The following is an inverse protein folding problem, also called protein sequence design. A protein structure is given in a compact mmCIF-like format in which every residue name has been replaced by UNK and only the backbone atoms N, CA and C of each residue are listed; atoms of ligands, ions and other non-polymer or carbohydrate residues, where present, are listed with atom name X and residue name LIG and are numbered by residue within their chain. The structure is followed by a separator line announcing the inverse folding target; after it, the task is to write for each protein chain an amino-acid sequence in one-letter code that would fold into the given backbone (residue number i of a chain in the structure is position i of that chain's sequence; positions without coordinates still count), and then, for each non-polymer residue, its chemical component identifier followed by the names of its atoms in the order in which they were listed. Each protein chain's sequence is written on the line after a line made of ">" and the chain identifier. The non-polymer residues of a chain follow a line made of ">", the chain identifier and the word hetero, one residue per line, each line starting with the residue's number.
data_IF_652575969365
#
_entry.id   IF_652575969365
#
_cell.length_a   1.000
_cell.length_b   1.000
_cell.length_c   1.000
_cell.angle_alpha   90.00
_cell.angle_beta   90.00
_cell.angle_gamma   90.00
#
_symmetry.space_group_name_H-M   'P 1'
#
loop_
_entity.id
_entity.type
_entity.pdbx_description
1 polymer ?
#
# COMPACT_ATOMS: atom_id res chain seq x y z
N UNK A 1 -35.35 -9.96 -20.97
CA UNK A 1 -33.91 -9.56 -20.76
C UNK A 1 -33.78 -8.11 -19.68
N UNK A 2 -34.89 -7.27 -19.43
CA UNK A 2 -35.00 -6.54 -18.68
C UNK A 2 -35.35 -6.24 -17.22
N UNK A 3 -35.45 -7.95 -17.19
CA UNK A 3 -35.80 -8.63 -15.10
C UNK A 3 -34.51 -8.97 -14.57
N UNK A 4 -33.55 -9.13 -15.37
CA UNK A 4 -32.01 -9.66 -15.25
C UNK A 4 -31.13 -8.68 -14.44
N UNK A 5 -31.71 -7.08 -14.95
CA UNK A 5 -30.55 -5.59 -14.37
C UNK A 5 -31.14 -5.47 -13.00
N UNK A 6 -31.95 -6.04 -12.65
CA UNK A 6 -32.61 -5.61 -11.14
C UNK A 6 -32.28 -6.61 -9.86
N UNK A 7 -31.40 -8.02 -9.97
CA UNK A 7 -30.81 -8.39 -9.31
C UNK A 7 -29.51 -8.61 -8.78
N UNK A 8 -28.98 -8.13 -10.02
CA UNK A 8 -27.40 -7.45 -9.34
C UNK A 8 -27.26 -6.22 -8.79
N UNK A 9 -28.76 -5.78 -8.90
CA UNK A 9 -28.35 -4.22 -7.85
C UNK A 9 -28.78 -4.87 -6.40
N UNK A 10 -29.56 -5.93 -6.06
CA UNK A 10 -29.63 -6.30 -4.67
C UNK A 10 -28.84 -7.18 -4.21
N UNK A 11 -28.23 -8.22 -5.14
CA UNK A 11 -27.04 -9.29 -4.26
C UNK A 11 -25.99 -8.66 -4.27
N UNK A 12 -25.93 -7.40 -4.70
CA UNK A 12 -24.17 -7.02 -4.27
C UNK A 12 -24.36 -6.16 -3.03
N UNK A 13 -25.31 -5.97 -2.29
CA UNK A 13 -25.54 -5.27 -0.87
C UNK A 13 -25.61 -6.37 -0.08
N UNK A 14 -26.16 -7.95 -0.56
CA UNK A 14 -26.40 -8.53 0.64
C UNK A 14 -25.68 -10.36 0.45
N UNK A 15 -25.32 -10.32 -0.02
CA UNK A 15 -23.83 -11.45 -1.02
C UNK A 15 -23.24 -11.40 -0.11
N UNK A 16 -22.92 -10.70 1.19
CA UNK A 16 -21.91 -11.35 2.31
C UNK A 16 -21.86 -12.74 2.71
N UNK A 17 -21.66 -13.49 1.97
CA UNK A 17 -21.90 -14.99 1.95
C UNK A 17 -21.55 -15.97 1.47
N UNK A 18 -21.47 -15.75 0.49
CA UNK A 18 -20.82 -16.66 -1.05
C UNK A 18 -20.34 -16.02 -1.89
N UNK A 19 -19.17 -16.18 -1.99
CA UNK A 19 -17.91 -15.86 -3.16
C UNK A 19 -17.85 -14.64 -3.77
N UNK A 20 -16.87 -13.93 -2.71
CA UNK A 20 -15.87 -13.02 -3.25
C UNK A 20 -14.99 -13.74 -3.98
N UNK A 21 -14.97 -14.97 -3.47
CA UNK A 21 -14.04 -15.81 -4.72
C UNK A 21 -14.75 -16.28 -6.01
N UNK A 22 -15.97 -16.05 -6.40
CA UNK A 22 -15.98 -16.48 -7.83
C UNK A 22 -15.75 -14.89 -8.92
N UNK A 23 -16.21 -13.86 -8.24
CA UNK A 23 -15.71 -13.01 -9.14
C UNK A 23 -14.37 -12.89 -9.49
N UNK A 24 -13.95 -12.61 -10.75
CA UNK A 24 -12.71 -12.64 -11.13
C UNK A 24 -11.98 -11.07 -10.71
N UNK A 25 -10.72 -11.25 -10.16
CA UNK A 25 -10.54 -9.31 -9.88
C UNK A 25 -10.45 -8.40 -11.03
N UNK A 26 -10.61 -8.82 -12.09
CA UNK A 26 -10.36 -8.39 -12.97
C UNK A 26 -11.97 -7.61 -13.60
N UNK A 27 -12.97 -8.80 -13.07
CA UNK A 27 -14.42 -8.30 -13.78
C UNK A 27 -14.53 -7.35 -12.32
N UNK A 28 -14.26 -7.22 -11.01
CA UNK A 28 -14.21 -6.34 -10.41
C UNK A 28 -13.54 -5.03 -10.41
N UNK A 29 -12.58 -4.60 -10.82
CA UNK A 29 -12.33 -3.55 -11.26
C UNK A 29 -12.94 -2.95 -12.46
N UNK A 30 -13.43 -3.62 -13.54
CA UNK A 30 -14.15 -3.05 -14.60
C UNK A 30 -15.51 -2.52 -13.97
N UNK A 31 -15.97 -3.54 -13.23
CA UNK A 31 -17.37 -3.13 -12.54
C UNK A 31 -16.85 -1.79 -11.93
N UNK A 32 -16.02 -1.59 -10.99
CA UNK A 32 -15.90 -0.70 -10.37
C UNK A 32 -15.09 0.87 -11.26
N UNK A 33 -14.86 0.49 -11.91
CA UNK A 33 -14.27 1.82 -13.13
C UNK A 33 -15.82 2.23 -13.43
N UNK A 34 -16.24 1.55 -14.09
CA UNK A 34 -18.00 1.83 -14.43
C UNK A 34 -18.71 2.07 -13.73
N UNK A 35 -18.62 1.99 -12.50
CA UNK A 35 -19.54 2.70 -11.07
C UNK A 35 -18.84 4.30 -10.76
N UNK A 36 -17.43 4.51 -10.57
CA UNK A 36 -16.55 5.74 -10.99
C UNK A 36 -17.26 6.58 -11.96
N UNK A 37 -16.98 6.18 -12.56
CA UNK A 37 -17.25 7.12 -14.07
C UNK A 37 -19.14 7.57 -13.56
N UNK A 38 -20.25 6.73 -13.72
CA UNK A 38 -21.73 7.00 -13.30
C UNK A 38 -21.26 8.15 -11.95
N UNK A 39 -20.68 7.95 -11.33
CA UNK A 39 -20.46 8.47 -9.86
C UNK A 39 -20.15 9.98 -10.70
N UNK A 40 -19.79 10.07 -11.24
CA UNK A 40 -18.70 11.60 -11.89
C UNK A 40 -16.98 11.87 -11.41
N UNK A 41 -16.50 10.57 -10.72
CA UNK A 41 -15.23 10.70 -10.23
C UNK A 41 -14.64 10.58 -11.17
N UNK A 42 -13.64 11.33 -11.69
CA UNK A 42 -12.39 12.03 -12.79
C UNK A 42 -11.41 10.23 -13.11
N UNK A 43 -10.63 10.19 -13.46
CA UNK A 43 -9.30 9.40 -13.54
C UNK A 43 -8.63 10.04 -12.73
N UNK A 44 -7.73 8.81 -11.91
CA UNK A 44 -6.94 8.95 -11.01
C UNK A 44 -5.76 9.98 -11.36
N UNK A 45 -5.69 10.66 -10.40
CA UNK A 45 -3.74 11.70 -10.45
C UNK A 45 -3.32 10.73 -10.43
N UNK A 46 -1.64 10.62 -10.82
CA UNK A 46 -0.69 10.07 -10.97
C UNK A 46 0.64 10.86 -10.82
N UNK A 47 2.11 10.08 -9.90
CA UNK A 47 3.12 10.37 -10.52
C UNK A 47 3.21 12.25 -9.59
N UNK A 48 3.89 13.05 -10.42
CA UNK A 48 4.21 14.41 -10.29
C UNK A 48 2.63 15.24 -10.22
N UNK A 49 1.34 14.55 -10.87
CA UNK A 49 0.22 15.33 -10.59
C UNK A 49 -0.32 15.58 -9.39
N UNK A 50 -0.50 13.66 -8.66
CA UNK A 50 -0.59 13.43 -7.56
C UNK A 50 0.27 14.32 -6.42
N UNK A 51 1.18 14.34 -6.34
CA UNK A 51 2.14 15.06 -5.48
C UNK A 51 1.49 16.18 -5.15
N UNK A 52 1.22 17.01 -6.08
CA UNK A 52 1.46 18.27 -6.24
C UNK A 52 0.41 18.28 -5.62
N UNK A 53 -0.94 17.71 -5.70
CA UNK A 53 -2.04 17.99 -5.21
C UNK A 53 -2.74 17.39 -3.95
N UNK A 54 -1.54 16.60 -3.71
CA UNK A 54 -0.94 15.87 -2.04
C UNK A 54 -0.83 17.10 -1.56
N UNK A 55 0.25 18.00 -1.81
CA UNK A 55 1.34 19.02 -1.04
C UNK A 55 -0.61 20.35 -0.80
N UNK A 56 -1.01 20.65 -1.87
CA UNK A 56 -2.11 21.41 -1.60
C UNK A 56 -2.96 21.22 -0.56
N UNK A 57 -3.46 19.72 -0.61
CA UNK A 57 -4.17 19.38 0.64
C UNK A 57 -3.76 19.31 1.62
N UNK A 58 -2.35 19.11 1.97
CA UNK A 58 -1.98 18.87 3.33
C UNK A 58 -1.66 20.47 3.80
N UNK A 59 -1.44 21.56 2.98
CA UNK A 59 -1.24 23.12 3.13
C UNK A 59 -2.87 23.39 3.98
N UNK A 60 -3.76 22.94 3.33
CA UNK A 60 -5.07 23.40 4.03
C UNK A 60 -5.72 22.61 5.37
N UNK A 61 -4.80 22.14 6.06
CA UNK A 61 -4.71 21.33 7.22
C UNK A 61 -5.90 20.70 7.67
N UNK A 62 -6.65 19.26 6.96
CA UNK A 62 -7.27 18.81 6.88
C UNK A 62 -7.64 18.08 8.41
N UNK A 63 -6.23 17.79 9.13
CA UNK A 63 -6.55 17.23 10.26
C UNK A 63 -6.40 18.41 11.22
N UNK A 64 -6.87 19.79 11.09
CA UNK A 64 -7.07 20.61 11.88
C UNK A 64 -8.59 20.70 11.89
N UNK A 65 -9.17 20.70 10.92
CA UNK A 65 -10.50 20.42 10.33
C UNK A 65 -11.22 19.11 11.19
N UNK A 66 -10.30 17.71 11.22
CA UNK A 66 -10.51 16.70 12.13
C UNK A 66 -10.99 17.17 13.53
N UNK A 67 -9.99 17.86 14.24
CA UNK A 67 -9.28 17.95 15.25
C UNK A 67 -10.64 18.98 16.13
N UNK A 68 -10.74 19.92 15.54
CA UNK A 68 -11.78 21.09 16.17
C UNK A 68 -13.08 20.51 15.62
N UNK A 69 -13.48 19.43 14.85
CA UNK A 69 -14.82 19.01 14.98
C UNK A 69 -15.80 19.69 13.87
N UNK A 70 -14.83 20.51 12.66
CA UNK A 70 -15.53 21.06 11.48
C UNK A 70 -15.68 19.95 10.24
N UNK A 71 -16.40 18.71 10.69
CA UNK A 71 -16.07 17.91 10.19
C UNK A 71 -17.24 18.18 8.31
N UNK A 72 -18.71 18.77 8.68
CA UNK A 72 -18.90 19.39 7.48
C UNK A 72 -17.89 20.12 6.58
N UNK A 73 -17.12 20.82 7.25
CA UNK A 73 -16.25 21.98 6.10
C UNK A 73 -15.39 20.72 5.83
N UNK A 74 -14.58 19.86 6.47
CA UNK A 74 -14.08 18.89 5.92
C UNK A 74 -14.63 17.71 5.19
N UNK A 75 -15.60 17.53 4.96
CA UNK A 75 -16.28 16.99 4.23
C UNK A 75 -16.23 17.20 3.01
N UNK A 76 -16.59 19.07 2.90
CA UNK A 76 -16.75 19.56 1.69
C UNK A 76 -15.23 19.89 0.89
N UNK A 77 -14.34 19.86 1.65
CA UNK A 77 -13.05 20.23 1.78
C UNK A 77 -12.80 18.74 0.92
N UNK A 78 -12.91 17.61 1.79
CA UNK A 78 -12.27 16.74 0.95
C UNK A 78 -12.92 15.44 -0.58
N UNK A 79 -14.54 16.60 -0.59
CA UNK A 79 -15.17 15.77 -1.77
C UNK A 79 -14.38 16.72 -3.16
N UNK A 80 -14.08 18.37 -2.68
CA UNK A 80 -13.10 19.08 -3.99
C UNK A 80 -12.48 18.03 -3.90
N UNK A 81 -11.58 17.20 -3.44
CA UNK A 81 -9.98 17.23 -3.67
C UNK A 81 -10.21 15.80 -4.43
N UNK A 82 -11.18 14.67 -3.66
CA UNK A 82 -11.88 13.59 -4.56
C UNK A 82 -12.38 13.98 -5.67
N UNK A 83 -12.66 14.93 -6.11
CA UNK A 83 -13.23 15.36 -7.34
C UNK A 83 -12.23 16.11 -8.41
N UNK A 84 -11.23 16.29 -8.01
CA UNK A 84 -9.89 16.30 -8.54
C UNK A 84 -8.88 15.29 -8.84
N UNK A 85 -9.04 13.81 -8.98
CA UNK A 85 -8.63 12.65 -8.85
C UNK A 85 -7.66 12.08 -7.74
N UNK A 86 -7.84 13.21 -6.73
CA UNK A 86 -7.18 12.81 -5.27
C UNK A 86 -7.23 11.71 -4.49
N UNK A 87 -7.29 10.19 -5.02
CA UNK A 87 -7.61 9.19 -4.58
C UNK A 87 -7.72 9.26 -3.08
N UNK A 88 -6.83 9.46 -2.12
CA UNK A 88 -6.52 10.08 -0.80
C UNK A 88 -7.85 10.82 -0.09
N UNK A 89 -8.18 11.50 -0.55
CA UNK A 89 -9.14 12.51 0.04
C UNK A 89 -10.53 11.61 -0.55
N UNK A 90 -10.61 10.76 -1.35
CA UNK A 90 -11.69 10.16 -1.51
C UNK A 90 -12.04 8.80 -0.58
N UNK A 91 -10.73 8.11 0.00
CA UNK A 91 -10.40 7.15 1.02
C UNK A 91 -11.32 7.75 1.89
N UNK A 92 -10.54 8.74 2.61
CA UNK A 92 -11.24 10.00 3.66
C UNK A 92 -12.13 10.32 3.89
N UNK A 93 -13.05 10.35 2.67
CA UNK A 93 -14.58 10.82 2.50
C UNK A 93 -15.25 10.09 2.75
N UNK A 94 -14.78 8.22 2.13
CA UNK A 94 -15.62 8.06 2.29
C UNK A 94 -15.53 7.13 3.60
N UNK A 95 -14.16 7.41 4.76
CA UNK A 95 -14.40 7.19 5.63
C UNK A 95 -15.32 8.06 6.58
N UNK A 96 -15.79 9.27 6.58
CA UNK A 96 -16.92 10.01 6.77
C UNK A 96 -18.09 9.96 6.54
N UNK A 97 -18.53 9.12 5.13
CA UNK A 97 -19.48 8.35 5.23
C UNK A 97 -19.77 7.50 5.75
N UNK A 98 -18.90 6.51 6.02
CA UNK A 98 -18.67 5.37 6.88
C UNK A 98 -19.41 5.80 8.19
N UNK A 99 -18.78 6.69 8.64
CA UNK A 99 -18.51 7.21 10.07
C UNK A 99 -19.72 8.14 10.49
N UNK A 100 -20.84 8.53 9.55
CA UNK A 100 -21.33 9.86 9.43
C UNK A 100 -21.03 10.91 10.37
N UNK A 101 -19.57 11.01 9.82
CA UNK A 101 -18.78 12.61 10.15
C UNK A 101 -18.99 13.87 9.49
N UNK A 102 -19.88 14.45 9.99
CA UNK A 102 -20.35 15.63 9.19
C UNK A 102 -21.28 16.00 7.65
N UNK A 103 -21.69 14.18 7.55
CA UNK A 103 -22.31 13.76 6.56
C UNK A 103 -23.17 12.84 6.99
N UNK A 104 -24.30 12.40 6.23
CA UNK A 104 -25.53 11.43 6.15
C UNK A 104 -24.79 10.40 6.15
N UNK A 105 -24.69 9.34 6.99
CA UNK A 105 -24.08 7.75 6.47
C UNK A 105 -24.57 7.24 5.39
N UNK A 106 -23.73 6.67 4.32
CA UNK A 106 -23.79 6.21 3.59
C UNK A 106 -22.80 5.40 2.81
N UNK A 107 -23.57 3.85 3.16
CA UNK A 107 -22.49 2.85 3.04
C UNK A 107 -21.95 2.59 1.56
N UNK A 108 -23.38 2.91 0.62
CA UNK A 108 -22.39 2.67 -1.03
C UNK A 108 -22.03 3.73 -0.70
N UNK A 109 -21.83 4.74 -0.87
CA UNK A 109 -21.13 5.88 -1.23
C UNK A 109 -19.71 5.59 -0.59
N UNK A 110 -19.50 5.20 0.71
CA UNK A 110 -18.29 4.67 1.28
C UNK A 110 -17.24 3.80 0.46
N UNK A 111 -17.78 2.82 -0.25
CA UNK A 111 -17.74 1.61 -0.45
C UNK A 111 -17.34 2.34 -1.71
N UNK A 112 -18.04 2.89 -2.49
CA UNK A 112 -16.94 3.46 -3.97
C UNK A 112 -15.92 4.35 -3.72
N UNK A 113 -16.49 5.13 -2.79
CA UNK A 113 -15.05 6.10 -2.55
C UNK A 113 -14.16 5.59 -2.00
N UNK A 114 -13.96 4.32 -0.98
CA UNK A 114 -12.98 3.99 -0.65
C UNK A 114 -12.10 2.94 -1.86
N UNK A 115 -12.98 1.96 -2.77
CA UNK A 115 -12.55 1.15 -4.18
C UNK A 115 -11.66 1.77 -4.82
N UNK A 116 -12.16 3.56 -5.12
CA UNK A 116 -11.73 4.36 -5.59
C UNK A 116 -10.35 4.52 -5.07
N UNK A 117 -9.73 4.38 -3.89
CA UNK A 117 -8.36 4.09 -3.47
C UNK A 117 -7.59 3.21 -3.77
N UNK A 118 -8.44 2.12 -3.65
CA UNK A 118 -8.01 0.59 -3.54
C UNK A 118 -7.67 0.53 -4.69
N UNK A 119 -8.11 0.69 -5.93
CA UNK A 119 -8.08 0.59 -7.38
C UNK A 119 -7.17 1.34 -7.94
N UNK A 120 -6.97 2.71 -7.91
CA UNK A 120 -6.12 3.78 -8.22
C UNK A 120 -4.66 4.17 -7.61
N UNK A 121 -4.96 3.57 -6.53
CA UNK A 121 -3.39 4.09 -5.81
C UNK A 121 -2.07 3.17 -6.05
N UNK A 122 -1.33 4.26 -6.12
CA UNK A 122 0.05 3.59 -6.48
C UNK A 122 0.67 3.51 -5.53
N UNK A 123 0.58 3.73 -3.84
CA UNK A 123 0.63 3.57 -2.90
C UNK A 123 0.12 2.33 -1.91
N UNK A 124 1.06 1.27 -1.83
CA UNK A 124 0.71 0.31 -1.26
C UNK A 124 0.10 -0.05 0.20
N UNK A 125 0.24 1.38 1.04
CA UNK A 125 -0.07 1.82 2.30
C UNK A 125 -1.87 1.98 1.66
N UNK A 126 -1.77 2.94 1.15
CA UNK A 126 -3.08 3.87 0.88
C UNK A 126 -3.90 1.82 0.48
N UNK A 127 -3.93 1.35 -0.56
CA UNK A 127 -4.33 0.14 -0.58
C UNK A 127 -4.98 -1.02 1.05
N UNK A 128 -3.96 -1.12 1.59
CA UNK A 128 -3.85 -1.89 2.79
C UNK A 128 -4.99 -1.13 3.20
N UNK A 129 -4.92 0.11 3.53
CA UNK A 129 -5.88 1.29 4.57
C UNK A 129 -7.53 1.35 3.62
N UNK A 130 -7.44 0.99 2.67
CA UNK A 130 -8.68 1.37 1.66
C UNK A 130 -9.43 -0.59 1.96
N UNK A 131 -8.37 -1.52 1.81
CA UNK A 131 -8.86 -3.21 1.82
C UNK A 131 -9.53 -3.17 3.78
N UNK A 132 -8.27 -2.79 5.19
CA UNK A 132 -9.10 -2.60 5.95
C UNK A 132 -10.05 -2.39 6.56
N UNK A 133 -10.51 -1.19 5.95
CA UNK A 133 -11.42 -0.13 6.44
C UNK A 133 -12.93 -0.52 5.33
N UNK A 134 -12.78 -1.24 4.28
CA UNK A 134 -13.46 -1.88 3.37
C UNK A 134 -14.33 -3.18 4.28
N UNK A 135 -13.28 -4.14 5.21
CA UNK A 135 -13.67 -5.34 5.52
C UNK A 135 -14.12 -4.79 6.87
N UNK A 136 -14.09 -3.80 7.60
CA UNK A 136 -14.63 -3.41 8.68
C UNK A 136 -15.94 -2.52 8.44
N UNK A 137 -16.28 -1.61 7.18
CA UNK A 137 -17.52 -1.72 6.40
C UNK A 137 -18.55 -3.15 6.26
N UNK A 138 -17.83 -3.28 5.90
CA UNK A 138 -18.60 -4.93 5.91
C UNK A 138 -18.90 -5.63 6.79
N UNK A 139 -18.69 -5.83 8.15
CA UNK A 139 -18.76 -5.56 9.22
C UNK A 139 -19.92 -5.28 10.15
N UNK A 140 -19.83 -3.77 9.84
CA UNK A 140 -20.83 -2.80 10.46
C UNK A 140 -22.06 -2.55 9.74
N UNK A 141 -21.95 -2.85 8.19
CA UNK A 141 -23.25 -2.65 7.29
C UNK A 141 -24.42 -3.30 7.74
N UNK A 142 -24.76 -4.22 8.83
CA UNK A 142 -25.74 -5.19 8.74
C UNK A 142 -27.25 -4.27 8.94
N UNK A 143 -28.21 -4.33 7.74
CA UNK A 143 -29.50 -3.66 8.13
C UNK A 143 -30.15 -3.22 9.01
N UNK A 144 -30.35 -4.25 10.49
CA UNK A 144 -30.57 -4.18 11.48
C UNK A 144 -30.25 -3.16 12.66
N UNK A 145 -28.97 -2.35 12.32
CA UNK A 145 -28.07 -1.82 13.29
C UNK A 145 -28.58 -0.40 13.47
N UNK A 146 -28.42 -0.12 14.50
CA UNK A 146 -29.08 1.54 14.71
C UNK A 146 -27.70 2.29 14.99
N UNK A 147 -27.93 3.56 13.90
CA UNK A 147 -26.48 4.48 13.88
C UNK A 147 -25.62 4.94 15.09
N UNK A 148 -26.29 5.04 16.52
CA UNK A 148 -25.30 4.84 17.57
C UNK A 148 -24.48 3.82 18.18
N UNK A 149 -25.38 2.30 17.82
CA UNK A 149 -24.89 1.19 17.87
C UNK A 149 -23.51 0.63 16.68
N UNK A 150 -23.85 1.83 15.58
CA UNK A 150 -22.65 1.38 14.76
C UNK A 150 -21.13 2.05 15.15
N UNK A 151 -21.26 3.52 15.10
CA UNK A 151 -20.27 4.04 16.09
C UNK A 151 -19.91 3.60 17.48
N UNK A 152 -20.64 2.84 18.35
CA UNK A 152 -19.96 2.17 19.06
C UNK A 152 -19.49 0.74 18.54
N UNK A 153 -19.83 0.50 17.63
CA UNK A 153 -18.99 -0.66 16.95
C UNK A 153 -18.04 -0.67 16.67
N UNK A 154 -17.57 0.33 16.16
CA UNK A 154 -16.12 0.61 15.33
C UNK A 154 -15.19 1.60 16.18
N UNK A 155 -16.14 2.27 17.36
CA UNK A 155 -15.04 2.39 18.45
C UNK A 155 -14.72 1.33 19.31
N UNK A 156 -15.36 0.35 19.09
CA UNK A 156 -14.92 -0.66 20.26
C UNK A 156 -14.01 -1.65 19.10
N UNK A 157 -14.38 -1.80 17.78
CA UNK A 157 -13.13 -2.23 17.09
C UNK A 157 -11.88 -1.52 16.96
N UNK A 158 -11.55 -0.20 17.54
CA UNK A 158 -9.98 0.67 17.63
C UNK A 158 -9.66 -0.39 19.23
N UNK A 159 -10.69 0.02 19.98
CA UNK A 159 -10.73 -0.34 21.19
C UNK A 159 -9.86 -1.93 21.20
N UNK A 160 -10.47 -3.01 20.36
CA UNK A 160 -9.98 -4.25 20.20
C UNK A 160 -9.02 -4.04 19.56
N UNK A 161 -8.73 -3.62 18.33
CA UNK A 161 -7.66 -3.70 17.69
C UNK A 161 -6.60 -3.16 18.50
N UNK A 162 -6.54 -2.51 19.15
CA UNK A 162 -5.56 -1.96 20.44
C UNK A 162 -4.62 -2.79 21.00
N UNK A 163 -6.14 -3.32 22.06
CA UNK A 163 -5.85 -4.19 22.93
C UNK A 163 -5.18 -5.76 22.29
N UNK A 164 -5.45 -5.98 21.34
CA UNK A 164 -5.04 -7.23 20.69
C UNK A 164 -3.41 -6.77 20.08
N UNK A 165 -2.90 -5.69 19.46
CA UNK A 165 -1.68 -5.32 19.41
C UNK A 165 -1.02 -5.25 20.71
N UNK A 166 -1.46 -4.66 21.66
CA UNK A 166 -0.54 -4.99 22.99
C UNK A 166 -1.09 -5.95 23.16
N UNK A 167 -1.18 -7.13 23.40
CA UNK A 167 -1.27 -8.29 24.19
C UNK A 167 -0.61 -9.62 23.11
N UNK A 168 -0.97 -9.17 21.98
CA UNK A 168 -0.25 -10.41 20.83
C UNK A 168 0.55 -10.15 20.30
N UNK A 169 2.10 -9.74 21.12
CA UNK A 169 3.43 -9.47 20.40
C UNK A 169 3.67 -9.92 19.08
N UNK A 170 2.82 -10.62 18.30
CA UNK A 170 3.27 -11.55 17.67
C UNK A 170 2.32 -12.48 16.45
N UNK A 171 1.09 -11.46 17.03
CA UNK A 171 -0.19 -11.37 15.46
C UNK A 171 -0.23 -9.85 15.16
N UNK A 172 0.75 -9.31 14.31
CA UNK A 172 1.13 -7.81 13.79
C UNK A 172 -0.50 -7.14 13.64
N UNK A 173 -0.97 -7.95 12.79
CA UNK A 173 -1.80 -7.39 11.92
C UNK A 173 -2.78 -5.89 12.51
N UNK A 174 -3.41 -5.95 13.47
CA UNK A 174 -3.63 -5.29 14.17
C UNK A 174 -3.61 -3.89 14.83
N UNK A 175 -2.08 -3.59 15.14
CA UNK A 175 -1.48 -2.57 15.43
C UNK A 175 -1.56 -1.58 14.03
N UNK A 176 -0.98 -1.68 13.00
CA UNK A 176 -1.49 -0.98 11.95
C UNK A 176 -2.96 -0.51 11.87
N UNK A 177 -4.13 -1.49 12.31
CA UNK A 177 -5.44 -1.43 11.85
C UNK A 177 -5.95 -0.27 13.06
N UNK A 178 -5.15 -0.16 14.37
CA UNK A 178 -5.81 0.51 15.30
C UNK A 178 -4.80 1.93 14.70
N UNK A 179 -3.77 1.95 13.86
CA UNK A 179 -3.04 3.68 13.82
C UNK A 179 -4.08 3.92 13.01
N UNK A 180 -4.76 3.25 11.86
CA UNK A 180 -5.64 3.74 11.26
C UNK A 180 -7.00 4.19 11.30
N UNK A 181 -7.72 3.61 12.67
CA UNK A 181 -8.62 3.78 12.94
C UNK A 181 -8.79 5.53 13.83
N UNK A 182 -7.77 5.60 14.32
CA UNK A 182 -7.05 6.84 15.42
C UNK A 182 -7.20 7.70 14.56
N UNK A 183 -6.61 7.67 13.22
CA UNK A 183 -6.89 9.14 12.48
C UNK A 183 -8.14 8.79 11.44
N UNK A 184 -8.50 8.04 11.62
CA UNK A 184 -10.06 8.10 10.67
C UNK A 184 -10.95 8.67 12.01
N UNK A 185 -11.15 8.10 13.64
CA UNK A 185 -12.13 8.33 14.47
C UNK A 185 -11.35 9.88 15.15
N UNK A 186 -12.59 10.84 15.56
CA UNK A 186 -11.85 12.03 16.15
C UNK A 186 -11.59 11.34 17.79
N UNK A 187 -10.42 11.50 18.48
CA UNK A 187 -9.85 11.34 19.76
C UNK A 187 -11.21 11.82 20.96
N UNK A 188 -11.89 12.93 20.50
CA UNK A 188 -13.48 13.50 21.21
C UNK A 188 -14.39 12.09 21.39
N UNK A 189 -14.77 11.66 20.23
CA UNK A 189 -15.51 10.71 20.05
C UNK A 189 -15.39 9.33 20.35
N UNK A 190 -13.96 9.26 21.05
CA UNK A 190 -13.39 7.80 21.05
C UNK A 190 -13.64 7.69 22.81
N UNK A 191 -12.98 8.89 23.30
CA UNK A 191 -12.80 9.93 24.53
C UNK A 191 -14.06 9.71 25.44
N UNK A 192 -15.53 10.11 24.77
CA UNK A 192 -17.03 9.89 24.53
C UNK A 192 -17.49 8.50 24.91
N UNK A 193 -17.02 7.67 24.35
CA UNK A 193 -17.65 6.23 24.55
C UNK A 193 -16.55 5.41 25.43
N UNK A 194 -15.67 5.64 25.59
CA UNK A 194 -14.40 4.42 25.68
C UNK A 194 -13.29 5.38 26.86
N UNK A 195 -13.36 6.11 27.67
CA UNK A 195 -13.06 7.05 27.97
C UNK A 195 -11.73 6.89 28.62
N UNK A 196 -11.45 5.07 28.94
CA UNK A 196 -10.02 4.92 28.76
C UNK A 196 -10.42 3.76 28.67
N UNK A 197 -8.83 3.50 27.91
CA UNK A 197 -8.86 1.86 27.78
C UNK A 197 -7.40 1.16 28.54
N UNK A 198 -7.76 0.55 29.23
CA UNK A 198 -6.76 -0.39 30.51
C UNK A 198 -6.08 0.57 31.26
N UNK A 199 -6.81 1.86 31.95
CA UNK A 199 -6.40 2.88 32.21
C UNK A 199 -5.70 3.96 32.23
N UNK A 200 -5.75 4.08 30.11
CA UNK A 200 -5.24 4.94 30.12
C UNK A 200 -5.88 5.49 28.33
N UNK A 201 -5.88 6.96 28.35
CA UNK A 201 -6.31 7.48 27.73
C UNK A 201 -6.02 7.48 26.39
N UNK A 202 -7.21 7.81 25.14
CA UNK A 202 -7.07 7.61 24.12
C UNK A 202 -5.79 8.11 23.23
N UNK A 203 -5.92 9.22 24.05
CA UNK A 203 -4.39 9.54 23.20
C UNK A 203 -3.25 9.12 24.03
N UNK A 204 -2.97 8.60 25.03
CA UNK A 204 -2.25 7.92 25.30
C UNK A 204 -1.78 6.70 24.45
N UNK A 205 -2.94 6.05 24.55
CA UNK A 205 -2.96 4.79 23.54
C UNK A 205 -2.26 5.51 22.43
N UNK A 206 -2.55 6.33 21.82
CA UNK A 206 -2.01 6.77 20.15
C UNK A 206 -0.72 6.57 20.12
N UNK A 207 0.16 7.55 21.41
CA UNK A 207 1.61 7.30 21.43
C UNK A 207 1.98 6.07 21.30
N UNK A 208 1.63 5.59 22.37
CA UNK A 208 2.35 4.35 22.53
C UNK A 208 1.92 3.06 21.55
N UNK A 209 1.00 3.10 20.72
CA UNK A 209 1.11 2.58 19.01
C UNK A 209 2.24 3.21 18.58
N UNK A 210 2.29 4.30 18.54
CA UNK A 210 3.61 5.01 17.99
C UNK A 210 4.60 4.13 18.31
N UNK A 211 5.05 3.72 19.75
CA UNK A 211 6.07 3.46 20.15
C UNK A 211 6.36 2.10 19.92
N UNK A 212 5.56 1.29 19.99
CA UNK A 212 5.09 -0.07 19.36
C UNK A 212 5.10 -0.67 18.02
N UNK A 213 5.23 0.56 16.94
CA UNK A 213 5.79 0.63 15.89
C UNK A 213 6.85 1.04 15.65
N UNK A 214 7.32 1.90 16.48
CA UNK A 214 9.27 1.93 16.47
C UNK A 214 9.97 0.51 17.02
N UNK A 215 9.22 0.33 17.76
CA UNK A 215 10.20 -1.38 18.32
C UNK A 215 9.71 -2.77 17.06
N UNK A 216 8.46 -2.57 16.66
CA UNK A 216 8.11 -3.65 15.64
C UNK A 216 9.10 -3.36 14.33
N UNK A 217 9.84 -1.56 14.09
CA UNK A 217 10.25 -1.58 12.75
C UNK A 217 11.71 -2.29 13.44
N UNK A 218 12.43 -1.96 14.75
CA UNK A 218 13.82 -2.20 15.67
C UNK A 218 13.89 -3.66 15.26
N UNK A 219 12.99 -4.83 16.06
CA UNK A 219 12.81 -5.96 15.64
C UNK A 219 12.29 -6.62 13.97
N UNK A 220 12.00 -6.08 13.36
CA UNK A 220 11.50 -6.75 11.99
C UNK A 220 11.91 -5.95 11.21
N UNK A 221 12.18 -4.93 11.11
CA UNK A 221 13.02 -4.33 10.43
C UNK A 221 12.37 -4.31 9.17
N UNK A 222 12.54 -4.91 7.86
CA UNK A 222 12.23 -4.76 6.66
C UNK A 222 10.43 -5.78 6.13
N UNK A 223 10.25 -6.93 7.45
CA UNK A 223 9.00 -6.99 7.47
C UNK A 223 8.29 -6.47 8.25
N UNK A 224 8.51 -5.61 8.98
CA UNK A 224 7.47 -4.97 9.20
C UNK A 224 6.02 -4.15 9.00
N UNK A 225 4.93 -4.77 9.34
CA UNK A 225 3.75 -4.53 8.54
C UNK A 225 3.54 -2.58 8.47
N UNK A 226 4.08 -1.61 8.83
CA UNK A 226 4.50 -0.23 9.05
C UNK A 226 5.39 0.19 8.16
N UNK A 227 6.13 -1.05 7.45
CA UNK A 227 6.78 -0.54 6.36
C UNK A 227 6.26 0.04 5.03
N UNK A 228 5.27 -0.08 4.30
CA UNK A 228 4.03 -0.06 3.55
C UNK A 228 4.17 1.39 4.06
N UNK A 229 3.51 1.89 5.19
CA UNK A 229 3.37 3.26 5.88
C UNK A 229 4.46 4.30 5.69
N UNK A 230 5.44 3.54 6.29
CA UNK A 230 6.81 5.09 6.16
C UNK A 230 6.98 4.82 4.98
N UNK A 231 7.33 3.87 3.85
CA UNK A 231 7.25 4.27 2.86
C UNK A 231 6.59 5.64 2.14
N UNK A 232 5.38 5.36 2.23
CA UNK A 232 4.39 6.38 1.98
C UNK A 232 4.92 7.95 2.67
N UNK A 233 4.76 8.24 3.92
CA UNK A 233 4.91 8.50 4.01
C UNK A 233 6.47 9.55 4.04
N UNK A 234 7.17 9.01 4.21
CA UNK A 234 8.85 9.54 3.74
C UNK A 234 9.29 10.08 2.43
N UNK A 235 8.27 9.26 1.57
CA UNK A 235 8.26 10.03 0.24
C UNK A 235 7.29 10.99 -0.12
N UNK A 236 5.99 11.26 0.69
CA UNK A 236 5.58 12.45 0.54
C UNK A 236 6.42 13.67 1.05
N UNK A 237 6.50 13.27 2.55
CA UNK A 237 7.29 14.40 3.22
C UNK A 237 8.62 14.88 1.96
N UNK A 238 9.50 13.93 1.92
CA UNK A 238 10.56 14.36 0.99
C UNK A 238 10.18 15.22 -0.03
N UNK A 239 9.14 15.20 -0.91
CA UNK A 239 7.98 15.84 -1.79
C UNK A 239 8.11 17.12 -1.31
N UNK A 240 7.71 17.10 -0.07
CA UNK A 240 6.88 18.34 0.89
C UNK A 240 7.70 18.96 1.20
N UNK A 241 9.02 18.83 1.42
CA UNK A 241 10.46 19.84 1.68
C UNK A 241 10.66 19.79 0.62
N UNK A 242 10.84 19.29 -0.69
CA UNK A 242 11.10 19.91 -2.18
C UNK A 242 10.56 20.78 -2.66
N UNK A 243 9.31 20.59 -2.49
CA UNK A 243 8.21 21.89 -3.26
C UNK A 243 8.69 23.51 -2.26
N UNK A 244 8.75 22.95 -1.06
CA UNK A 244 9.16 24.45 -0.16
C UNK A 244 9.89 25.18 -0.74
N UNK A 245 10.92 24.86 -1.29
CA UNK A 245 12.47 24.87 -1.76
C UNK A 245 12.86 25.52 -2.94
N UNK A 246 11.51 25.57 -3.71
CA UNK A 246 11.23 26.32 -5.31
C UNK A 246 10.94 28.50 -4.64
N UNK A 247 11.28 28.39 -3.41
CA UNK A 247 11.47 29.43 -3.19
C UNK A 247 12.89 29.85 -2.94
N UNK A 248 13.18 31.04 -3.84
CA UNK A 248 14.62 31.14 -3.50
C UNK A 248 14.96 32.62 -2.38
N UNK A 249 15.11 31.69 -1.53
CA UNK A 249 16.86 32.48 -0.87
C UNK A 249 17.62 31.54 0.54
N UNK A 250 18.73 30.98 0.31
CA UNK A 250 19.56 30.49 1.15
C UNK A 250 20.05 31.53 2.52
N UNK A 251 19.80 30.44 3.41
CA UNK A 251 21.01 30.61 4.30
C UNK A 251 20.96 29.40 4.94
N UNK A 252 22.26 28.84 5.13
CA UNK A 252 22.45 27.11 5.45
C UNK A 252 22.46 27.18 7.30
N UNK A 253 21.93 26.26 7.39
CA UNK A 253 22.43 25.30 9.08
C UNK A 253 21.51 25.06 9.36
N UNK A 254 21.28 23.47 9.94
CA UNK A 254 22.47 22.03 10.03
C UNK A 254 21.77 20.97 10.07
N UNK A 255 23.09 20.17 9.77
CA UNK A 255 22.34 18.71 9.23
C UNK A 255 21.00 18.14 10.09
N UNK A 256 20.60 17.64 8.97
CA UNK A 256 19.59 16.16 9.05
C UNK A 256 19.98 14.61 8.55
N UNK A 257 20.16 13.70 9.30
CA UNK A 257 21.14 12.86 8.79
C UNK A 257 19.88 11.97 8.07
N UNK A 258 20.44 11.26 6.62
CA UNK A 258 19.95 9.90 6.21
C UNK A 258 18.25 9.66 5.47
N UNK A 259 18.31 10.10 4.40
CA UNK A 259 17.13 9.37 3.84
C UNK A 259 17.66 7.59 4.16
N UNK A 260 16.44 7.31 4.71
CA UNK A 260 16.54 5.33 4.90
C UNK A 260 16.25 4.73 3.29
N UNK A 261 17.25 4.42 2.62
CA UNK A 261 17.86 3.26 2.03
C UNK A 261 17.02 2.19 2.75
N UNK A 262 15.57 1.20 2.18
CA UNK A 262 15.06 0.16 2.59
C UNK A 262 14.63 -0.47 1.65
N UNK A 263 15.37 -1.53 1.56
CA UNK A 263 15.20 -3.27 0.92
C UNK A 263 14.18 -3.77 1.79
N UNK A 264 13.22 -4.36 1.12
CA UNK A 264 12.04 -5.00 2.38
C UNK A 264 11.47 -5.72 1.56
N UNK A 265 10.91 -7.01 2.19
CA UNK A 265 10.41 -8.06 1.74
C UNK A 265 8.65 -8.23 2.33
N UNK A 266 7.61 -8.38 1.14
CA UNK A 266 6.55 -8.64 1.44
C UNK A 266 6.51 -10.02 1.53
N UNK A 267 6.33 -11.02 2.44
CA UNK A 267 5.59 -12.11 2.65
C UNK A 267 4.48 -12.85 2.13
N UNK A 268 3.63 -11.73 2.26
CA UNK A 268 1.43 -12.38 1.92
C UNK A 268 1.88 -12.21 0.28
N UNK A 269 2.62 -11.65 -0.51
CA UNK A 269 2.95 -11.07 -1.84
C UNK A 269 4.61 -12.04 -2.85
N UNK A 270 4.92 -12.66 -1.37
CA UNK A 270 6.29 -12.69 -1.96
C UNK A 270 7.20 -12.06 -2.93
N UNK A 271 7.19 -10.95 -2.62
CA UNK A 271 7.88 -9.83 -3.24
C UNK A 271 9.25 -9.27 -2.36
N UNK A 272 10.09 -8.40 -2.95
CA UNK A 272 10.94 -7.46 -2.22
C UNK A 272 10.93 -6.15 -3.50
N UNK A 273 10.74 -5.09 -2.23
CA UNK A 273 10.64 -3.63 -2.63
C UNK A 273 12.13 -3.08 -2.44
N UNK A 274 12.66 -2.43 -3.25
CA UNK A 274 13.73 -2.03 -2.88
C UNK A 274 13.79 -0.06 -3.42
N UNK A 275 13.13 0.31 -1.99
CA UNK A 275 13.16 2.02 -2.33
C UNK A 275 14.23 2.82 -2.65
N UNK A 276 15.48 2.44 -2.78
CA UNK A 276 15.99 2.99 -3.21
C UNK A 276 16.71 3.49 -4.75
N UNK A 277 16.08 2.21 -5.55
CA UNK A 277 15.98 2.35 -6.75
C UNK A 277 14.55 2.62 -7.53
N UNK A 278 13.34 1.86 -6.57
CA UNK A 278 12.47 2.16 -7.09
C UNK A 278 11.74 0.70 -7.83
N UNK A 279 12.73 -0.15 -7.26
CA UNK A 279 12.15 -1.76 -7.73
C UNK A 279 11.40 -2.10 -6.91
N UNK A 280 10.41 -3.35 -7.59
CA UNK A 280 10.03 -4.52 -6.58
C UNK A 280 10.24 -5.94 -7.47
N UNK A 281 10.66 -6.91 -6.82
CA UNK A 281 11.17 -7.92 -7.14
C UNK A 281 10.26 -9.38 -7.09
N UNK A 282 10.18 -10.07 -7.81
CA UNK A 282 10.02 -11.48 -7.38
C UNK A 282 10.83 -12.49 -6.58
N UNK A 283 9.79 -12.71 -5.54
CA UNK A 283 10.52 -13.55 -4.61
C UNK A 283 10.08 -15.20 -4.34
N UNK A 284 9.26 -15.64 -5.02
CA UNK A 284 8.72 -16.74 -5.37
C UNK A 284 9.59 -18.17 -4.94
N UNK A 285 9.33 -19.14 -3.84
CA UNK A 285 9.56 -20.00 -3.78
C UNK A 285 9.74 -21.38 -5.29
N UNK A 286 8.97 -20.81 -6.19
CA UNK A 286 9.51 -21.32 -7.81
C UNK A 286 10.43 -20.08 -8.75
N UNK A 287 11.54 -20.73 -8.20
CA UNK A 287 12.37 -19.72 -9.11
C UNK A 287 12.63 -20.38 -10.57
N UNK A 288 11.92 -20.07 -11.64
CA UNK A 288 12.04 -20.08 -12.89
C UNK A 288 13.35 -20.08 -13.17
N UNK A 289 13.82 -21.09 -14.61
CA UNK A 289 14.98 -21.10 -14.97
C UNK A 289 14.62 -21.97 -16.59
N UNK A 290 15.29 -21.07 -17.57
CA UNK A 290 15.15 -21.61 -18.75
C UNK A 290 16.34 -20.37 -19.37
N UNK A 291 16.53 -20.36 -21.11
CA UNK A 291 17.09 -20.01 -21.80
C UNK A 291 17.13 -18.35 -22.09
N UNK A 292 17.70 -17.53 -22.19
CA UNK A 292 17.04 -15.96 -22.39
C UNK A 292 16.16 -15.66 -22.95
N UNK A 293 16.02 -16.44 -23.80
CA UNK A 293 14.67 -15.93 -25.02
C UNK A 293 13.58 -16.05 -23.79
N UNK A 294 13.44 -17.54 -22.96
CA UNK A 294 12.70 -18.19 -22.44
C UNK A 294 12.56 -17.23 -21.32
N UNK A 295 13.11 -16.94 -20.78
CA UNK A 295 13.43 -15.91 -19.49
C UNK A 295 12.92 -14.53 -20.08
N UNK A 296 12.74 -13.71 -20.42
CA UNK A 296 12.84 -12.36 -20.98
C UNK A 296 11.08 -12.42 -21.49
N UNK A 297 10.90 -13.79 -21.95
CA UNK A 297 8.73 -13.92 -22.55
C UNK A 297 8.60 -13.83 -21.28
N UNK A 298 9.30 -15.03 -20.00
CA UNK A 298 8.57 -15.65 -18.91
C UNK A 298 8.43 -14.28 -18.23
N UNK A 299 9.72 -13.34 -17.75
CA UNK A 299 8.73 -12.04 -17.00
C UNK A 299 7.87 -11.30 -17.65
N UNK A 300 8.00 -10.93 -19.03
CA UNK A 300 7.01 -10.39 -20.03
C UNK A 300 5.49 -10.80 -19.37
N UNK A 301 5.36 -11.74 -19.30
CA UNK A 301 4.05 -12.68 -19.44
C UNK A 301 3.73 -13.08 -17.79
N UNK A 302 4.37 -12.37 -16.92
CA UNK A 302 4.16 -13.04 -15.33
C UNK A 302 3.13 -11.99 -15.00
N UNK A 303 2.27 -12.62 -14.53
CA UNK A 303 1.29 -12.21 -13.82
C UNK A 303 1.69 -12.95 -12.04
N UNK A 304 1.39 -11.59 -11.25
CA UNK A 304 2.26 -12.06 -10.43
C UNK A 304 2.41 -11.17 -9.06
N UNK A 305 1.51 -11.05 -8.08
CA UNK A 305 1.51 -10.31 -6.78
C UNK A 305 0.63 -9.45 -7.27
N UNK A 306 -0.70 -9.65 -8.01
CA UNK A 306 -1.45 -8.77 -8.83
C UNK A 306 -0.88 -7.65 -9.92
N UNK A 307 0.33 -8.00 -10.33
CA UNK A 307 0.83 -7.02 -11.01
C UNK A 307 1.63 -8.01 -12.94
N UNK A 308 1.01 -7.41 -13.70
CA UNK A 308 1.56 -7.81 -15.06
C UNK A 308 2.72 -6.88 -15.69
N UNK A 309 3.42 -5.89 -15.38
CA UNK A 309 4.28 -5.08 -15.59
C UNK A 309 5.60 -5.67 -15.26
N UNK A 310 5.61 -6.82 -14.83
CA UNK A 310 6.84 -7.59 -14.71
C UNK A 310 8.06 -7.42 -16.22
N UNK A 311 9.35 -7.43 -15.42
CA UNK A 311 10.34 -7.35 -16.85
C UNK A 311 11.64 -8.59 -16.35
N UNK A 312 12.24 -8.66 -17.29
CA UNK A 312 13.99 -9.10 -17.31
C UNK A 312 14.68 -7.70 -16.51
N UNK A 313 15.89 -8.19 -15.15
CA UNK A 313 16.06 -7.26 -14.84
C UNK A 313 17.54 -6.90 -15.77
N UNK A 314 17.55 -5.52 -15.58
CA UNK A 314 19.03 -5.20 -15.84
C UNK A 314 20.59 -5.72 -15.15
N UNK A 315 21.62 -5.37 -15.56
CA UNK A 315 22.67 -6.06 -15.48
C UNK A 315 22.81 -5.15 -13.99
N UNK A 316 22.87 -3.78 -14.35
CA UNK A 316 22.93 -2.47 -12.77
C UNK A 316 21.52 -2.99 -11.83
N UNK A 317 20.58 -3.54 -12.03
CA UNK A 317 20.03 -4.14 -11.30
C UNK A 317 19.78 -5.03 -10.62
N UNK A 318 20.17 -6.29 -10.94
CA UNK A 318 20.39 -7.85 -10.53
C UNK A 318 22.09 -7.28 -9.23
N UNK A 319 23.01 -6.79 -10.39
CA UNK A 319 24.05 -5.87 -9.11
C UNK A 319 23.67 -4.99 -8.00
N UNK A 320 22.45 -4.19 -8.13
CA UNK A 320 22.15 -3.79 -6.81
C UNK A 320 21.46 -4.41 -5.25
N UNK A 321 21.43 -5.47 -6.13
CA UNK A 321 20.82 -6.44 -4.87
C UNK A 321 21.68 -7.53 -4.20
N UNK A 322 23.13 -7.19 -4.78
CA UNK A 322 24.59 -7.84 -3.80
C UNK A 322 24.23 -7.39 -3.07
N UNK A 323 24.59 -8.38 -2.56
CA UNK A 323 25.78 -7.64 -0.91
C UNK A 323 27.25 -8.43 -0.47
N UNK A 324 28.44 -7.16 -1.17
CA UNK A 324 29.58 -7.75 -1.72
C UNK A 324 29.89 -8.20 0.05
N UNK A 325 29.39 -7.77 0.89
CA UNK A 325 29.74 -8.48 2.89
C UNK A 325 29.68 -10.13 2.65
N UNK A 326 28.90 -10.70 1.87
CA UNK A 326 28.40 -12.03 2.26
C UNK A 326 28.97 -12.81 0.80
N UNK A 327 29.18 -14.11 0.91
CA UNK A 327 28.85 -15.27 -0.03
C UNK A 327 28.03 -16.26 0.14
N UNK A 328 27.89 -17.35 -0.67
CA UNK A 328 26.60 -18.46 -0.33
C UNK A 328 25.94 -18.15 0.08
N UNK A 329 24.50 -17.35 -0.33
CA UNK A 329 24.79 -16.68 -1.37
C UNK A 329 25.03 -14.92 -1.14
N UNK A 330 25.71 -14.70 -1.92
CA UNK A 330 26.12 -13.33 -2.03
C UNK A 330 25.50 -12.23 -2.61
N UNK A 331 23.87 -12.35 -1.97
CA UNK A 331 22.90 -11.14 -2.32
C UNK A 331 22.53 -10.57 -0.71
N UNK A 332 21.36 -9.36 -0.76
CA UNK A 332 20.76 -8.74 -0.04
C UNK A 332 20.01 -10.17 0.95
N UNK A 333 20.19 -9.92 2.23
CA UNK A 333 19.20 -11.22 3.05
C UNK A 333 17.67 -10.77 3.11
N UNK A 334 17.21 -10.27 2.64
CA UNK A 334 16.01 -9.59 2.45
C UNK A 334 14.88 -10.88 1.76
N UNK A 335 16.00 -11.14 0.86
CA UNK A 335 15.62 -12.60 0.02
C UNK A 335 15.35 -13.45 0.46
N UNK A 336 14.40 -14.19 0.06
CA UNK A 336 14.42 -16.20 1.07
C UNK A 336 14.34 -16.94 0.17
N UNK A 337 14.15 -16.54 -1.41
CA UNK A 337 14.06 -17.93 -2.18
C UNK A 337 15.04 -17.53 -3.18
N UNK A 338 16.29 -17.90 -2.71
CA UNK A 338 17.35 -17.64 -3.65
C UNK A 338 18.09 -19.08 -4.23
N UNK A 339 18.23 -19.29 -5.76
CA UNK A 339 19.40 -20.02 -5.93
C UNK A 339 20.63 -19.53 -6.27
N UNK A 340 21.75 -20.10 -5.67
CA UNK A 340 23.14 -20.45 -5.83
C UNK A 340 23.73 -20.05 -7.11
N UNK A 341 22.86 -19.66 -7.83
CA UNK A 341 23.90 -20.05 -9.07
C UNK A 341 23.49 -18.54 -9.75
N UNK A 342 23.47 -18.58 -11.68
CA UNK A 342 23.39 -17.59 -12.79
C UNK A 342 22.04 -17.05 -12.60
N UNK A 343 21.97 -15.76 -12.63
CA UNK A 343 20.42 -15.16 -12.79
C UNK A 343 20.73 -14.54 -14.77
N UNK A 344 19.93 -14.63 -15.16
CA UNK A 344 19.62 -13.51 -16.64
C UNK A 344 19.64 -12.14 -16.37
N UNK A 345 20.24 -11.32 -17.01
CA UNK A 345 20.12 -10.16 -16.77
C UNK A 345 19.57 -9.77 -18.61
N UNK A 346 18.75 -8.32 -18.62
CA UNK A 346 17.99 -8.48 -20.02
C UNK A 346 19.25 -7.85 -21.07
N UNK A 347 20.48 -7.79 -20.64
CA UNK A 347 21.35 -7.18 -22.01
C UNK A 347 22.32 -8.41 -22.46
N UNK A 348 22.38 -8.34 -23.40
CA UNK A 348 23.10 -9.33 -24.68
C UNK A 348 24.74 -8.41 -24.77
N UNK A 349 25.56 -9.56 -24.86
CA UNK A 349 27.63 -9.11 -24.75
C UNK A 349 27.19 -7.93 -26.04
N UNK A 350 26.74 -8.22 -26.95
CA UNK A 350 26.67 -7.54 -28.41
C UNK A 350 26.00 -8.10 -29.49
N UNK A 351 25.35 -7.40 -30.65
CA UNK A 351 23.97 -7.99 -31.15
C UNK A 351 24.13 -9.44 -31.36
N UNK A 352 25.42 -9.02 -32.35
CA UNK A 352 26.02 -10.65 -32.78
C UNK A 352 26.22 -11.94 -32.11
N UNK A 353 26.16 -11.64 -30.60
CA UNK A 353 27.26 -12.24 -29.47
C UNK A 353 26.14 -13.38 -29.18
N UNK A 354 26.42 -15.45 -29.12
CA UNK A 354 25.59 -15.98 -28.89
C UNK A 354 25.13 -15.91 -26.75
N UNK A 355 26.16 -14.98 -26.59
CA UNK A 355 25.55 -15.10 -24.59
C UNK A 355 25.45 -13.74 -24.37
N UNK A 356 24.64 -13.75 -23.87
CA UNK A 356 24.10 -12.72 -22.25
C UNK A 356 24.72 -12.82 -21.31
N UNK A 357 23.97 -11.31 -20.72
CA UNK A 357 24.99 -11.24 -19.17
C UNK A 357 23.98 -11.60 -18.19
N UNK A 358 24.96 -12.23 -17.14
CA UNK A 358 24.59 -12.83 -15.90
C UNK A 358 25.33 -11.92 -15.00
N UNK A 359 24.10 -12.43 -13.72
CA UNK A 359 25.17 -11.79 -12.22
C UNK A 359 25.04 -13.72 -11.45
N UNK A 360 25.91 -13.49 -10.44
CA UNK A 360 25.78 -15.21 -10.15
C UNK A 360 26.15 -14.96 -8.36
N UNK A 361 24.62 -15.00 -7.93
CA UNK A 361 24.60 -14.77 -6.66
C UNK A 361 25.30 -15.63 -5.94
N UNK A 362 25.80 -16.93 -6.11
CA UNK A 362 26.78 -18.13 -5.43
C UNK A 362 27.92 -16.90 -4.68
N UNK A 363 28.40 -15.80 -5.86
CA UNK A 363 30.11 -15.25 -5.41
C UNK A 363 29.67 -13.49 -5.67
N UNK A 364 28.57 -13.10 -5.90
CA UNK A 364 28.15 -11.32 -6.44
C UNK A 364 28.89 -11.25 -7.41
N UNK A 365 29.84 -12.08 -8.26
CA UNK A 365 30.07 -11.43 -9.91
C UNK A 365 29.11 -11.46 -10.86
N UNK A 366 29.50 -10.68 -11.87
CA UNK A 366 28.86 -11.05 -12.88
C UNK A 366 29.78 -11.37 -14.46
N UNK A 367 29.36 -11.84 -15.52
CA UNK A 367 29.95 -12.39 -16.55
C UNK A 367 28.53 -13.26 -17.34
N UNK A 368 29.56 -13.31 -18.02
CA UNK A 368 28.68 -14.04 -19.14
C UNK A 368 28.29 -15.80 -19.49
N UNK A 369 26.69 -15.91 -20.14
CA UNK A 369 26.22 -17.24 -20.31
C UNK A 369 25.96 -17.21 -21.89
N UNK A 370 26.03 -18.42 -22.48
CA UNK A 370 25.31 -18.59 -23.67
C UNK A 370 23.98 -18.27 -23.42
N UNK A 371 23.38 -17.87 -24.69
CA UNK A 371 21.85 -17.45 -24.49
C UNK A 371 20.63 -18.88 -24.74
N UNK A 372 21.71 -20.07 -25.26
CA UNK A 372 20.78 -21.17 -25.32
C UNK A 372 20.90 -22.12 -24.24
N UNK A 373 21.89 -21.86 -23.15
CA UNK A 373 22.10 -22.38 -21.81
C UNK A 373 20.65 -22.29 -20.86
N UNK A 374 20.80 -22.73 -20.14
CA UNK A 374 19.64 -22.28 -19.02
C UNK A 374 20.74 -21.47 -17.87
N UNK A 375 19.29 -20.32 -17.26
CA UNK A 375 19.95 -19.78 -15.77
C UNK A 375 18.70 -19.38 -15.41
N UNK A 376 18.48 -18.62 -14.07
CA UNK A 376 17.42 -18.60 -13.02
C UNK A 376 17.08 -17.08 -13.55
N UNK A 377 15.76 -16.92 -13.65
CA UNK A 377 15.44 -15.54 -13.81
C UNK A 377 14.66 -14.92 -11.96
N UNK A 378 14.76 -13.78 -11.87
CA UNK A 378 14.27 -12.86 -10.85
C UNK A 378 13.90 -11.55 -11.55
N UNK A 379 12.03 -11.55 -12.29
CA UNK A 379 11.50 -10.55 -12.47
C UNK A 379 11.88 -9.20 -11.74
N UNK A 380 11.78 -8.02 -12.55
CA UNK A 380 11.67 -7.11 -11.63
C UNK A 380 10.58 -6.18 -12.14
N UNK A 381 9.94 -5.12 -10.98
CA UNK A 381 9.07 -4.22 -12.27
C UNK A 381 9.69 -2.87 -11.18
N UNK A 382 9.06 -2.01 -12.27
CA UNK A 382 9.30 -0.31 -11.54
C UNK A 382 7.88 -0.24 -10.42
N UNK A 383 7.84 0.56 -9.52
CA UNK A 383 6.55 1.21 -9.21
C UNK A 383 6.19 1.90 -8.11
#
# INVERSE_FOLDING_TARGET
>A
MKKILAFIALFAIFAVGATADQMGEVEAEEFYKSEFKKAGLPPALKGEAYKRVFNEYMDEDPDGLLRNGKHKELAKFRTKYCYRGFYEACQKLGEQYMLGLGVETDFKRSVLLMNYSLINSEYKYLKIRSKKMLDLLKSISEEKVSADKRTKAIIHAFAEATMQCYQEKTKERNCLFSLILSEAIPTSLIDNEIPTLNGQKALDIKLAVVEMMKEDIGKHKSSSQFVPMIIYYNEMLSYASNSRTQTPNLTQSETAPSSYEVTYRDDSERTVVDTTYRLMWQDDDKIFEGTWDEAKHYCENLNFAWYDDWSLPTRSELLSIIDDSKDHPAINGTFKNVKQDRYWSSMKSADSSPNAWVVNFKFGYEGWSSASGKSFVRCVRRY
#
